data_IF_287473552994
#
_entry.id   IF_287473552994
#
_cell.length_a   1.000
_cell.length_b   1.000
_cell.length_c   1.000
_cell.angle_alpha   90.00
_cell.angle_beta   90.00
_cell.angle_gamma   90.00
#
_symmetry.space_group_name_H-M   'P 1'
#
loop_
_entity.id
_entity.type
_entity.pdbx_description
1 polymer ?
#
# COMPACT_ATOMS: atom_id res chain seq x y z
N UNK A 1 -10.82 13.12 -6.27
CA UNK A 1 -9.78 12.48 -6.39
C UNK A 1 -10.18 11.77 -7.98
N UNK A 2 -8.55 11.56 -8.27
CA UNK A 2 -9.09 10.73 -9.72
C UNK A 2 -8.06 9.66 -9.74
N UNK A 3 -9.15 8.85 -10.41
CA UNK A 3 -8.38 6.85 -10.87
C UNK A 3 -7.98 7.00 -12.33
N UNK A 4 -6.87 6.90 -12.57
CA UNK A 4 -6.29 6.59 -13.41
C UNK A 4 -5.75 4.66 -13.71
N UNK A 5 -6.23 4.20 -14.89
CA UNK A 5 -5.72 3.12 -15.08
C UNK A 5 -4.20 2.87 -15.82
N UNK A 6 -3.32 2.62 -15.74
CA UNK A 6 -2.23 2.55 -16.43
C UNK A 6 -1.50 1.22 -16.53
N UNK A 7 -1.15 1.03 -17.71
CA UNK A 7 -0.43 0.01 -18.67
C UNK A 7 0.85 -1.05 -17.00
N UNK A 8 0.67 -1.71 -17.55
CA UNK A 8 1.75 -2.82 -16.29
C UNK A 8 2.29 -3.51 -17.50
N UNK A 9 3.59 -3.54 -18.32
CA UNK A 9 4.49 -4.15 -19.53
C UNK A 9 4.51 -5.60 -19.02
N UNK A 10 4.37 -6.08 -17.85
CA UNK A 10 4.46 -7.22 -16.95
C UNK A 10 5.99 -7.89 -17.57
N UNK A 11 6.98 -7.45 -17.30
CA UNK A 11 8.53 -7.42 -17.67
C UNK A 11 9.17 -8.67 -16.93
N UNK A 12 10.46 -8.70 -16.96
CA UNK A 12 11.07 -9.79 -16.28
C UNK A 12 11.09 -9.21 -14.75
N UNK A 13 11.37 -8.34 -14.65
CA UNK A 13 11.39 -7.39 -13.35
C UNK A 13 10.31 -7.73 -12.48
N UNK A 14 8.80 -7.42 -12.97
CA UNK A 14 7.57 -7.80 -12.68
C UNK A 14 7.66 -9.35 -12.19
N UNK A 15 8.01 -10.17 -13.40
CA UNK A 15 7.38 -11.82 -13.11
C UNK A 15 8.30 -12.31 -11.96
N UNK A 16 9.96 -11.65 -11.64
CA UNK A 16 10.85 -11.16 -10.78
C UNK A 16 10.36 -11.15 -8.80
N UNK A 17 10.06 -10.05 -8.97
CA UNK A 17 9.67 -9.41 -7.81
C UNK A 17 7.80 -10.28 -7.73
N UNK A 18 7.66 -10.57 -8.46
CA UNK A 18 6.58 -11.49 -8.41
C UNK A 18 6.28 -12.47 -7.59
N UNK A 19 7.22 -13.26 -8.10
CA UNK A 19 7.62 -14.35 -7.71
C UNK A 19 8.41 -14.47 -6.19
N UNK A 20 9.15 -13.78 -6.13
CA UNK A 20 9.77 -13.58 -4.79
C UNK A 20 8.63 -12.97 -3.57
N UNK A 21 7.43 -12.24 -3.84
CA UNK A 21 6.84 -11.76 -3.18
C UNK A 21 5.99 -13.27 -2.68
N UNK A 22 5.55 -14.17 -3.55
CA UNK A 22 4.25 -14.95 -3.57
C UNK A 22 5.08 -16.44 -3.45
N UNK A 23 6.99 -16.53 -3.35
CA UNK A 23 7.44 -17.25 -2.90
C UNK A 23 7.42 -17.38 -1.18
N UNK A 24 7.99 -18.63 -0.95
CA UNK A 24 7.53 -19.83 0.20
C UNK A 24 8.47 -18.55 1.27
N UNK A 25 9.57 -18.05 1.23
CA UNK A 25 9.97 -17.56 2.60
C UNK A 25 10.02 -15.93 2.55
N UNK A 26 9.32 -15.50 1.85
CA UNK A 26 9.08 -13.85 2.09
C UNK A 26 8.45 -13.00 3.47
N UNK A 27 9.02 -12.26 3.93
CA UNK A 27 8.82 -12.27 4.97
C UNK A 27 7.95 -11.31 5.43
N UNK A 28 6.38 -12.15 5.49
CA UNK A 28 5.54 -11.15 5.94
C UNK A 28 5.34 -10.79 7.00
N UNK A 29 4.89 -9.72 7.80
CA UNK A 29 4.56 -9.20 8.96
C UNK A 29 2.97 -9.55 9.12
N UNK A 30 2.55 -10.08 9.96
CA UNK A 30 1.10 -9.97 10.46
C UNK A 30 0.63 -8.57 11.18
N UNK A 31 -0.14 -7.73 10.61
CA UNK A 31 -0.97 -6.62 11.25
C UNK A 31 -2.54 -6.96 11.48
N UNK A 32 -2.91 -6.88 13.15
CA UNK A 32 -3.85 -7.17 13.57
C UNK A 32 -5.01 -6.32 12.95
N UNK A 33 -4.61 -4.72 12.30
CA UNK A 33 -5.69 -4.02 11.74
C UNK A 33 -5.45 -3.16 10.43
N UNK A 34 -5.95 -2.74 9.44
CA UNK A 34 -5.82 -2.01 8.30
C UNK A 34 -5.68 -0.70 8.55
N UNK A 35 -6.20 -0.18 10.16
CA UNK A 35 -5.45 0.70 10.09
C UNK A 35 -5.18 1.09 11.49
N UNK A 36 -3.74 1.85 11.29
CA UNK A 36 -3.24 1.96 13.10
C UNK A 36 -3.79 3.95 13.21
N UNK A 37 -3.55 3.56 14.85
CA UNK A 37 -4.38 4.86 15.30
C UNK A 37 -3.18 5.97 15.28
N UNK A 38 -1.75 5.44 15.19
CA UNK A 38 -0.92 6.87 15.50
C UNK A 38 -0.80 7.73 14.52
N UNK A 39 -1.62 7.80 13.62
CA UNK A 39 -1.71 8.65 12.37
C UNK A 39 -2.94 9.41 12.02
N UNK A 40 -3.78 8.95 13.11
CA UNK A 40 -5.35 9.30 12.25
C UNK A 40 -5.12 10.91 12.84
N UNK A 41 -6.03 11.59 12.02
CA UNK A 41 -6.34 12.91 11.85
C UNK A 41 -7.29 13.02 13.04
N UNK A 42 -7.13 14.02 14.11
CA UNK A 42 -7.64 14.04 15.07
C UNK A 42 -9.60 14.07 14.74
N UNK A 43 -9.65 14.46 13.80
CA UNK A 43 -11.11 14.64 13.08
C UNK A 43 -11.60 13.23 12.20
N UNK A 44 -10.73 11.85 12.71
CA UNK A 44 -11.05 10.62 12.25
C UNK A 44 -11.27 10.19 13.47
N UNK A 45 -12.61 9.87 13.87
CA UNK A 45 -13.43 9.26 14.42
C UNK A 45 -13.27 7.89 13.78
N UNK A 46 -12.54 6.50 14.16
CA UNK A 46 -12.45 5.13 13.95
C UNK A 46 -13.99 4.58 14.44
N UNK A 47 -15.02 4.76 13.76
CA UNK A 47 -16.23 4.37 14.18
C UNK A 47 -16.31 3.09 13.18
N UNK A 48 -16.11 2.08 14.13
CA UNK A 48 -16.11 0.47 13.45
C UNK A 48 -17.18 0.11 13.12
N UNK A 49 -18.53 1.00 13.93
CA UNK A 49 -19.72 0.21 13.76
C UNK A 49 -20.47 1.24 12.71
N UNK A 50 -19.81 1.63 11.59
CA UNK A 50 -20.31 2.65 10.33
C UNK A 50 -20.20 1.24 9.24
N UNK A 51 -21.36 1.12 8.84
CA UNK A 51 -21.65 0.54 7.91
C UNK A 51 -21.24 -1.01 7.24
N UNK A 52 -21.50 -1.80 8.30
CA UNK A 52 -20.58 -3.41 7.82
C UNK A 52 -19.41 -3.16 7.42
N UNK A 53 -18.31 -2.04 7.35
CA UNK A 53 -17.36 -2.20 7.77
C UNK A 53 -16.60 -2.66 8.94
N UNK A 54 -15.97 -3.46 8.76
CA UNK A 54 -14.91 -4.11 9.88
C UNK A 54 -13.60 -3.68 9.50
N UNK A 55 -12.78 -3.80 10.53
CA UNK A 55 -10.91 -3.88 10.80
C UNK A 55 -10.90 -5.17 10.57
N UNK A 56 -9.72 -5.63 9.55
CA UNK A 56 -9.38 -7.14 9.95
C UNK A 56 -7.88 -6.78 9.62
N UNK A 57 -7.19 -7.93 10.41
CA UNK A 57 -5.74 -8.37 10.20
C UNK A 57 -5.34 -8.82 8.48
N UNK A 58 -3.94 -8.26 8.08
CA UNK A 58 -3.72 -9.03 6.81
C UNK A 58 -2.32 -9.01 7.20
N UNK A 59 -1.23 -9.86 6.26
CA UNK A 59 -0.10 -9.79 6.24
C UNK A 59 0.85 -8.51 5.29
N UNK A 60 1.68 -8.00 6.09
CA UNK A 60 2.23 -6.48 5.50
C UNK A 60 3.40 -6.92 5.18
N UNK A 61 4.62 -6.38 4.21
CA UNK A 61 6.09 -6.67 4.06
C UNK A 61 6.36 -5.04 3.38
N UNK A 62 7.11 -3.79 4.03
CA UNK A 62 7.78 -2.46 3.99
C UNK A 62 9.13 -2.92 3.30
N UNK A 63 9.14 -2.19 2.28
CA UNK A 63 10.29 -1.98 1.35
C UNK A 63 10.71 -0.61 1.63
N UNK A 64 9.93 0.08 1.61
CA UNK A 64 10.69 1.46 1.79
C UNK A 64 9.43 2.43 2.66
N UNK A 65 9.89 2.45 3.97
CA UNK A 65 9.12 2.90 5.15
C UNK A 65 8.92 4.60 4.79
N UNK A 66 7.65 5.35 5.43
CA UNK A 66 7.58 6.92 5.31
C UNK A 66 8.35 6.97 6.46
N UNK A 67 8.67 8.49 6.53
CA UNK A 67 9.70 9.20 7.32
C UNK A 67 8.64 9.05 8.86
N UNK A 68 9.13 8.62 10.21
CA UNK A 68 8.64 8.66 11.41
C UNK A 68 8.53 9.67 11.67
N UNK A 69 7.50 10.54 11.83
CA UNK A 69 7.16 11.80 12.95
C UNK A 69 7.83 11.66 14.28
N UNK A 70 9.01 11.74 14.20
CA UNK A 70 9.54 11.66 15.91
C UNK A 70 9.48 13.39 16.35
N UNK A 71 9.12 13.86 17.31
CA UNK A 71 9.46 15.02 17.77
C UNK A 71 10.77 15.53 17.80
N UNK A 72 11.78 14.63 18.01
CA UNK A 72 13.28 14.72 18.28
C UNK A 72 14.07 14.74 16.74
N UNK A 73 13.52 14.01 15.92
CA UNK A 73 14.80 14.22 14.80
C UNK A 73 14.01 14.60 13.34
N UNK A 74 14.15 15.41 13.05
CA UNK A 74 13.77 16.04 11.27
C UNK A 74 13.90 15.01 10.75
N UNK A 75 14.31 13.54 10.55
CA UNK A 75 13.92 13.06 9.11
C UNK A 75 12.85 12.99 8.40
N UNK A 76 13.28 13.36 7.63
CA UNK A 76 11.96 14.35 6.02
C UNK A 76 12.65 12.82 4.96
N UNK A 77 13.45 12.10 4.94
CA UNK A 77 13.37 10.96 3.98
C UNK A 77 13.12 9.56 4.62
N UNK A 78 12.46 8.79 3.69
CA UNK A 78 11.92 7.36 3.84
C UNK A 78 13.16 6.47 3.96
N UNK A 79 12.72 5.31 4.84
CA UNK A 79 13.90 4.83 5.17
C UNK A 79 13.61 3.27 4.17
N UNK A 80 14.82 2.99 3.51
CA UNK A 80 14.82 1.32 3.39
C UNK A 80 14.40 0.51 4.64
N UNK A 81 13.82 -0.68 4.23
CA UNK A 81 13.46 -1.81 5.59
C UNK A 81 13.32 -3.20 5.36
N UNK A 82 14.12 -2.96 3.55
CA UNK A 82 13.74 -4.70 3.33
C UNK A 82 15.53 -4.80 2.33
N UNK A 83 15.81 -6.22 2.42
CA UNK A 83 16.54 -6.04 1.33
C UNK A 83 15.87 -6.50 -0.10
N UNK A 84 14.90 -6.12 -0.75
CA UNK A 84 14.29 -6.40 -1.62
C UNK A 84 13.87 -4.68 -2.50
N UNK A 85 13.84 -3.78 -1.68
CA UNK A 85 13.75 -2.65 -1.37
C UNK A 85 14.26 -2.10 -2.92
N UNK A 86 15.35 -2.55 -3.53
CA UNK A 86 15.51 -1.97 -5.30
C UNK A 86 15.23 -2.59 -6.42
N UNK A 87 14.37 -4.06 -6.03
CA UNK A 87 13.59 -4.60 -6.66
C UNK A 87 12.23 -4.19 -7.24
N UNK A 88 11.50 -3.52 -6.07
CA UNK A 88 10.57 -2.87 -5.79
C UNK A 88 10.73 -1.39 -6.14
N UNK A 89 11.50 -0.97 -6.45
CA UNK A 89 11.92 0.82 -6.78
C UNK A 89 11.70 0.35 -8.05
N UNK A 90 12.82 -0.47 -8.91
CA UNK A 90 13.02 -0.91 -10.11
C UNK A 90 11.55 -1.38 -11.01
N UNK A 91 11.00 -1.89 -10.13
CA UNK A 91 10.02 -2.64 -11.32
C UNK A 91 9.06 -1.02 -11.26
N UNK A 92 8.12 0.00 -9.73
CA UNK A 92 7.80 0.74 -9.86
C UNK A 92 8.08 1.78 -10.43
N UNK A 93 9.49 2.16 -10.96
CA UNK A 93 9.90 3.03 -12.02
C UNK A 93 10.03 2.83 -13.03
N UNK A 94 10.00 1.64 -13.76
CA UNK A 94 9.94 0.84 -14.99
C UNK A 94 8.30 0.99 -15.15
N UNK A 95 7.40 0.63 -14.48
CA UNK A 95 6.02 1.43 -15.04
C UNK A 95 5.44 2.75 -15.01
N UNK A 96 6.26 3.68 -14.16
CA UNK A 96 5.75 4.75 -14.03
C UNK A 96 6.05 5.59 -15.80
N UNK A 97 7.90 5.10 -15.72
CA UNK A 97 8.77 5.29 -17.06
C UNK A 97 8.07 5.16 -18.48
N UNK A 98 7.40 3.78 -18.84
CA UNK A 98 6.55 3.04 -19.69
C UNK A 98 5.67 3.96 -19.85
N UNK A 99 4.46 4.25 -18.52
CA UNK A 99 3.59 5.08 -18.78
C UNK A 99 3.75 6.82 -19.17
N UNK A 100 4.88 7.44 -18.98
CA UNK A 100 5.40 8.74 -18.99
C UNK A 100 4.95 9.03 -17.78
N UNK A 101 4.73 9.21 -16.33
CA UNK A 101 4.02 9.42 -15.40
C UNK A 101 4.90 9.84 -14.38
N UNK A 102 5.36 11.38 -14.69
CA UNK A 102 6.01 11.89 -13.31
C UNK A 102 6.02 11.70 -12.22
N UNK A 103 7.26 11.92 -11.37
CA UNK A 103 7.12 11.68 -10.21
C UNK A 103 8.64 12.39 -9.06
N UNK A 104 8.21 13.52 -8.39
CA UNK A 104 9.19 14.02 -7.18
C UNK A 104 10.05 13.23 -6.63
N UNK A 105 9.36 11.99 -5.96
CA UNK A 105 9.66 10.87 -4.63
C UNK A 105 8.97 9.95 -4.83
N UNK A 106 9.52 8.83 -4.57
CA UNK A 106 8.39 7.78 -3.57
C UNK A 106 8.81 7.49 -2.56
N UNK A 107 7.36 7.74 -1.91
CA UNK A 107 7.88 8.01 -0.07
C UNK A 107 7.53 6.92 0.13
N UNK A 108 7.00 5.88 -0.13
CA UNK A 108 6.42 4.47 0.68
C UNK A 108 6.23 3.39 -0.45
N UNK A 109 6.84 2.33 -0.46
CA UNK A 109 6.54 1.06 -0.94
C UNK A 109 6.42 -0.02 -0.07
N UNK A 110 5.26 -0.82 -0.02
CA UNK A 110 4.99 -1.90 0.56
C UNK A 110 3.88 -2.91 -0.35
N UNK A 111 4.30 -4.31 0.50
CA UNK A 111 3.56 -5.21 -0.26
C UNK A 111 2.48 -5.60 1.01
N UNK A 112 1.01 -5.71 0.61
CA UNK A 112 -0.28 -6.19 1.46
C UNK A 112 -0.75 -7.75 0.98
N UNK A 113 -0.72 -8.57 1.58
CA UNK A 113 -1.73 -9.89 1.38
C UNK A 113 -2.48 -9.94 2.64
N UNK A 114 -3.95 -9.73 1.39
CA UNK A 114 -5.36 -9.70 2.21
C UNK A 114 -5.86 -11.30 2.06
N UNK A 115 -6.19 -11.86 2.99
CA UNK A 115 -6.81 -13.08 2.98
C UNK A 115 -8.25 -12.93 2.47
N UNK A 116 -8.54 -14.04 1.89
CA UNK A 116 -10.59 -14.22 2.14
C UNK A 116 -11.23 -14.30 3.39
N UNK A 117 -12.03 -13.62 3.43
CA UNK A 117 -12.84 -14.23 4.59
C UNK A 117 -13.90 -14.45 4.81
N UNK A 118 -14.88 -15.54 5.43
CA UNK A 118 -15.66 -16.09 4.67
C UNK A 118 -17.48 -14.87 4.48
N UNK A 119 -16.75 -13.83 5.05
CA UNK A 119 -18.06 -12.69 4.60
C UNK A 119 -17.37 -12.14 3.59
N UNK A 120 -17.79 -10.90 2.88
CA UNK A 120 -17.21 -9.98 2.30
C UNK A 120 -16.61 -8.76 3.21
N UNK A 121 -15.74 -8.13 3.27
CA UNK A 121 -15.87 -6.94 4.42
C UNK A 121 -15.04 -6.45 3.74
N UNK A 122 -15.31 -5.18 4.11
CA UNK A 122 -14.66 -3.82 3.49
C UNK A 122 -14.08 -3.32 4.29
N UNK A 123 -12.95 -3.15 4.77
CA UNK A 123 -12.19 -2.12 5.13
C UNK A 123 -12.67 -0.89 5.56
N UNK A 124 -12.30 -0.04 7.19
CA UNK A 124 -13.03 1.06 6.82
C UNK A 124 -12.11 2.24 5.81
N UNK A 125 -13.10 3.07 5.26
CA UNK A 125 -12.37 4.22 4.85
C UNK A 125 -11.44 5.02 5.39
N UNK A 126 -10.16 4.87 4.62
CA UNK A 126 -9.12 5.60 5.19
C UNK A 126 -8.49 6.37 3.98
N UNK A 127 -7.19 7.00 4.54
CA UNK A 127 -6.06 7.88 3.73
C UNK A 127 -5.17 7.15 4.13
N UNK A 128 -3.87 7.01 3.44
CA UNK A 128 -2.71 6.61 3.73
C UNK A 128 -1.84 7.61 3.91
N UNK A 129 -2.11 8.81 4.26
CA UNK A 129 -1.50 9.96 4.33
C UNK A 129 -2.09 11.27 4.56
N UNK A 130 -1.95 12.13 5.39
CA UNK A 130 -2.45 13.07 5.60
C UNK A 130 -2.16 14.42 4.85
N UNK A 131 -1.55 14.27 4.01
CA UNK A 131 -1.51 15.38 2.58
C UNK A 131 -1.65 14.84 0.91
N UNK A 132 -1.61 15.62 0.15
CA UNK A 132 -1.97 15.25 -0.94
C UNK A 132 -0.77 14.39 -1.61
N UNK A 133 -0.86 13.30 -1.92
CA UNK A 133 -0.24 12.37 -2.56
C UNK A 133 -0.73 11.42 -4.31
N UNK A 134 -0.18 10.90 -4.41
CA UNK A 134 -0.40 9.50 -5.20
C UNK A 134 -0.41 8.45 -4.61
N UNK A 135 -1.32 7.22 -5.01
CA UNK A 135 -1.14 6.02 -4.94
C UNK A 135 -1.19 5.33 -6.44
N UNK A 136 0.12 4.24 -6.06
CA UNK A 136 0.14 3.43 -7.38
C UNK A 136 -0.03 1.81 -7.00
N UNK A 137 -1.26 1.41 -7.23
CA UNK A 137 -1.43 0.07 -6.66
C UNK A 137 -1.38 -0.98 -7.56
N UNK A 138 -0.47 -1.89 -7.51
CA UNK A 138 -0.10 -2.86 -8.54
C UNK A 138 -0.32 -4.29 -8.06
N UNK A 139 -1.37 -4.78 -8.71
CA UNK A 139 -1.76 -6.12 -8.30
C UNK A 139 -1.24 -6.89 -8.75
N UNK A 140 -0.30 -8.01 -7.93
CA UNK A 140 0.46 -9.43 -8.22
C UNK A 140 0.00 -10.25 -8.51
N UNK A 141 -1.40 -10.23 -7.56
CA UNK A 141 -2.43 -11.63 -7.91
C UNK A 141 -3.79 -11.54 -8.66
N UNK A 142 -4.86 -11.98 -8.74
CA UNK A 142 -6.54 -11.35 -9.67
C UNK A 142 -6.83 -11.66 -8.29
N UNK A 143 -7.61 -10.38 -7.80
CA UNK A 143 -8.50 -10.72 -6.81
C UNK A 143 -9.46 -11.04 -7.01
N UNK A 144 -9.60 -12.19 -6.42
CA UNK A 144 -10.91 -12.86 -6.41
C UNK A 144 -12.27 -11.90 -4.73
N UNK A 145 -12.85 -10.92 -5.61
CA UNK A 145 -13.76 -9.82 -4.91
C UNK A 145 -13.28 -9.33 -4.19
N UNK A 146 -11.72 -8.39 -4.26
CA UNK A 146 -10.96 -8.28 -3.63
C UNK A 146 -10.75 -6.79 -4.30
N UNK A 147 -11.86 -5.90 -4.97
CA UNK A 147 -11.80 -4.50 -5.02
C UNK A 147 -11.26 -3.71 -4.00
N UNK A 148 -10.58 -2.35 -4.79
CA UNK A 148 -10.10 -1.46 -4.07
C UNK A 148 -11.26 -0.47 -4.40
N UNK A 149 -12.20 0.29 -3.33
CA UNK A 149 -12.84 0.95 -3.51
C UNK A 149 -12.63 2.37 -2.94
N UNK A 150 -12.63 3.52 -3.72
CA UNK A 150 -12.22 4.91 -3.58
C UNK A 150 -13.44 5.54 -3.58
N UNK A 151 -13.62 6.35 -2.25
CA UNK A 151 -14.64 7.24 -2.64
C UNK A 151 -14.51 9.00 -2.06
N UNK A 152 -15.46 9.69 -2.73
CA UNK A 152 -15.39 10.90 -2.54
C UNK A 152 -15.29 11.51 -1.25
N UNK A 153 -14.89 12.13 -0.57
CA UNK A 153 -15.57 13.14 0.37
C UNK A 153 -16.42 14.16 -0.14
N UNK A 154 -17.44 14.12 0.23
CA UNK A 154 -18.70 15.04 -0.01
C UNK A 154 -18.31 16.33 0.71
#
# INVERSE_FOLDING_TARGET
MTIELIANPKTAKYQQLKNTILGQFFPWSWGENTITTDWQSPDYVHDSTLNGHEDFGFYSHGFLMRPVKNSDVTCCYPTESSPFVKDAHDLVTEILDFNNVKYDLIFRMAANCVHPTEKRLASPPHEDHPWPHTNLLIYLTDPFKGETVVEEKK
#
